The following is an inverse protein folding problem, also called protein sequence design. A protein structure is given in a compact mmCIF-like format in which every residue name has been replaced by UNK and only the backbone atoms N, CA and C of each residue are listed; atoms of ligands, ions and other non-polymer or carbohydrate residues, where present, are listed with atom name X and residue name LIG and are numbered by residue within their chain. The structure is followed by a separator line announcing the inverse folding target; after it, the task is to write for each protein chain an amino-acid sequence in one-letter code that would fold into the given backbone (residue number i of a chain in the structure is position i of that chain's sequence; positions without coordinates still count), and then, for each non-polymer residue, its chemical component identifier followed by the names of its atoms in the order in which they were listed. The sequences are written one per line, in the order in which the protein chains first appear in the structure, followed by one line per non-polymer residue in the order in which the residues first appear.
data_IF_118084007474
#
_entry.id   IF_118084007474
#
_cell.length_a   1.000
_cell.length_b   1.000
_cell.length_c   1.000
_cell.angle_alpha   90.00
_cell.angle_beta   90.00
_cell.angle_gamma   90.00
#
_symmetry.space_group_name_H-M   'P 1'
#
loop_
_entity.id
_entity.type
_entity.pdbx_description
1 polymer ?
#
# COMPACT_ATOMS: atom_id res chain seq x y z
N UNK A 1 21.21 -1.55 6.02
CA UNK A 1 20.15 -1.11 6.72
C UNK A 1 19.26 -1.36 5.40
N UNK A 2 17.99 -1.95 5.33
CA UNK A 2 16.78 -2.14 4.19
C UNK A 2 16.10 -0.90 4.52
N UNK A 3 15.75 -0.83 3.52
CA UNK A 3 14.09 0.18 3.55
C UNK A 3 13.66 -0.52 2.11
N UNK A 4 12.29 -1.15 2.94
CA UNK A 4 11.05 -1.58 2.72
C UNK A 4 9.95 -0.67 1.74
N UNK A 5 9.68 -0.35 1.07
CA UNK A 5 8.10 0.99 0.88
C UNK A 5 6.86 0.49 0.96
N UNK A 6 5.81 0.60 1.53
CA UNK A 6 4.59 0.00 2.08
C UNK A 6 4.05 0.59 1.19
N UNK A 7 2.60 -0.34 0.67
CA UNK A 7 2.16 0.13 -0.17
C UNK A 7 0.55 -0.92 0.51
N UNK A 8 -0.26 -0.05 1.37
CA UNK A 8 -1.80 -0.84 1.77
C UNK A 8 -3.06 -0.71 0.71
N UNK A 9 -2.93 -1.67 0.32
CA UNK A 9 -4.52 -1.77 -1.00
C UNK A 9 -5.81 -2.04 -0.36
N UNK A 10 -6.80 -0.83 -0.23
CA UNK A 10 -8.44 -1.36 -0.19
C UNK A 10 -8.71 -0.71 -1.47
N UNK A 11 -10.14 -1.74 -1.90
CA UNK A 11 -10.88 -1.66 -2.69
C UNK A 11 -10.45 -1.13 -4.42
N UNK A 12 -8.91 -1.85 -4.38
CA UNK A 12 -8.28 -1.67 -5.87
C UNK A 12 -7.33 -0.27 -5.34
N UNK A 13 -7.25 0.37 -4.55
CA UNK A 13 -6.43 1.76 -4.83
C UNK A 13 -4.91 1.43 -3.30
N UNK A 14 -4.08 2.50 -3.62
CA UNK A 14 -3.67 2.54 -2.52
C UNK A 14 -3.86 3.65 -1.72
N UNK A 15 -3.95 3.05 -0.70
CA UNK A 15 -4.55 3.78 0.37
C UNK A 15 -3.23 3.99 2.26
N UNK A 16 -3.90 5.08 2.52
CA UNK A 16 -3.50 4.97 4.13
C UNK A 16 -4.06 4.76 5.29
N UNK A 17 -4.15 4.05 6.61
CA UNK A 17 -4.92 4.14 7.46
C UNK A 17 -4.38 5.10 8.55
N UNK A 18 -5.02 5.55 9.32
CA UNK A 18 -4.62 6.60 10.22
C UNK A 18 -5.18 6.02 11.84
N UNK A 19 -4.26 5.51 12.20
CA UNK A 19 -3.59 4.29 13.05
C UNK A 19 -4.43 3.15 12.95
N UNK A 20 -4.77 2.57 12.07
CA UNK A 20 -5.27 1.55 11.37
C UNK A 20 -6.65 1.52 11.21
N UNK A 21 -7.68 2.65 11.72
CA UNK A 21 -9.07 3.38 11.56
C UNK A 21 -9.43 3.10 9.68
N UNK A 22 -10.33 1.90 9.43
CA UNK A 22 -10.65 1.66 7.68
C UNK A 22 -11.29 2.58 7.58
N UNK A 23 -12.14 3.27 8.66
CA UNK A 23 -13.34 4.81 7.80
C UNK A 23 -12.36 5.62 7.78
N UNK A 24 -11.24 5.76 8.09
CA UNK A 24 -10.09 6.81 8.10
C UNK A 24 -8.74 6.75 6.96
N UNK A 25 -9.37 6.26 6.29
CA UNK A 25 -8.64 6.11 5.00
C UNK A 25 -8.45 7.11 4.05
N UNK A 26 -7.19 7.26 3.65
CA UNK A 26 -6.41 8.62 2.48
C UNK A 26 -6.05 7.62 1.27
N UNK A 27 -6.74 8.26 0.24
CA UNK A 27 -6.13 7.82 -0.85
C UNK A 27 -5.16 8.51 -1.67
N UNK A 28 -3.70 7.71 -1.69
CA UNK A 28 -2.84 8.20 -2.39
C UNK A 28 -2.53 8.35 -3.93
N UNK A 29 -2.76 7.13 -4.11
CA UNK A 29 -3.10 6.71 -6.15
C UNK A 29 -4.23 5.21 -6.19
N UNK A 30 -5.02 5.70 -7.21
CA UNK A 30 -5.60 4.29 -7.64
C UNK A 30 -5.06 3.33 -8.55
N UNK A 31 -3.58 3.31 -8.66
CA UNK A 31 -3.07 2.26 -9.57
C UNK A 31 -1.71 1.50 -8.41
N UNK A 32 -2.28 0.47 -7.97
CA UNK A 32 -1.21 0.27 -6.73
C UNK A 32 0.20 -0.91 -7.63
N UNK A 33 -0.41 -1.27 -9.47
CA UNK A 33 0.64 -1.07 -9.91
C UNK A 33 1.79 -0.35 -10.54
N UNK A 34 1.20 1.09 -10.81
CA UNK A 34 1.70 2.00 -11.05
C UNK A 34 2.97 2.67 -9.56
N UNK A 35 2.29 2.24 -8.57
CA UNK A 35 2.88 2.80 -7.15
C UNK A 35 4.20 1.66 -7.13
N UNK A 36 3.67 0.32 -7.40
CA UNK A 36 5.33 -0.55 -7.62
C UNK A 36 6.45 -0.38 -8.40
N UNK A 37 5.86 -0.14 -9.49
CA UNK A 37 6.77 0.09 -10.41
C UNK A 37 7.64 1.41 -10.10
N UNK A 38 7.10 2.94 -10.12
CA UNK A 38 7.53 3.90 -8.99
C UNK A 38 8.72 3.52 -7.75
N UNK A 39 8.27 2.30 -6.46
CA UNK A 39 9.10 2.29 -6.15
C UNK A 39 10.49 1.51 -6.53
N UNK A 40 10.30 0.34 -6.89
CA UNK A 40 11.38 -0.63 -8.08
C UNK A 40 12.16 0.46 -8.89
N UNK A 41 11.89 1.83 -9.80
CA UNK A 41 12.50 2.62 -10.72
C UNK A 41 13.08 3.43 -9.32
N UNK A 42 12.60 3.77 -8.30
CA UNK A 42 13.56 4.55 -6.90
C UNK A 42 14.33 3.42 -6.51
N UNK A 43 14.67 2.64 -7.01
CA UNK A 43 16.06 1.42 -6.18
C UNK A 43 15.10 0.40 -5.03
N UNK A 44 14.41 0.53 -4.82
CA UNK A 44 13.07 -0.65 -4.18
C UNK A 44 13.56 -1.95 -4.40
N UNK A 45 14.32 -2.64 -3.35
CA UNK A 45 14.49 -4.08 -3.70
C UNK A 45 13.21 -4.82 -3.06
N UNK A 46 12.53 -4.84 -1.81
CA UNK A 46 11.33 -5.13 -1.86
C UNK A 46 10.54 -4.36 -1.81
N UNK A 47 9.21 -5.02 -1.68
CA UNK A 47 7.78 -3.92 -1.35
C UNK A 47 7.22 -4.91 -0.47
N UNK A 48 6.76 -4.14 0.92
CA UNK A 48 5.68 -4.69 1.92
C UNK A 48 4.46 -4.35 1.36
N UNK A 49 3.39 -5.61 0.69
CA UNK A 49 2.14 -5.11 0.30
C UNK A 49 1.07 -5.85 1.59
N UNK A 50 0.35 -5.20 1.56
CA UNK A 50 -1.00 -5.36 2.50
C UNK A 50 -2.32 -5.09 1.79
N UNK A 51 -2.78 -6.25 2.01
CA UNK A 51 -4.36 -6.28 1.54
C UNK A 51 -5.48 -6.28 2.59
N UNK A 52 -6.48 -4.99 2.78
CA UNK A 52 -6.54 -4.51 3.76
C UNK A 52 -8.13 -5.22 4.17
N UNK A 53 -8.48 -5.65 2.29
CA UNK A 53 -9.91 -6.52 2.11
C UNK A 53 -9.75 -7.66 2.65
N UNK A 54 -8.84 -8.27 2.37
CA UNK A 54 -8.59 -9.62 2.82
C UNK A 54 -7.98 -9.80 4.35
N UNK A 55 -7.55 -8.67 4.90
CA UNK A 55 -6.45 -8.84 6.51
C UNK A 55 -8.20 -8.73 7.09
N UNK A 56 -9.14 -7.52 6.36
CA UNK A 56 -10.45 -7.64 7.21
C UNK A 56 -11.34 -8.65 7.48
N UNK A 57 -11.77 -9.46 6.12
CA UNK A 57 -12.75 -10.92 5.83
C UNK A 57 -11.88 -11.49 5.98
N UNK A 58 -10.68 -11.95 6.87
CA UNK A 58 -10.06 -13.56 7.62
C UNK A 58 -10.27 -13.58 8.72
#
# INVERSE_FOLDING_TARGET
MLIIPAIDIKDGKCVRLEQGDMKKATVFSADPAAMAVRWLEKGARRLHLVDLNGATAG
#
